data_IF_369227914206
#
_entry.id   IF_369227914206
#
_cell.length_a   1.000
_cell.length_b   1.000
_cell.length_c   1.000
_cell.angle_alpha   90.00
_cell.angle_beta   90.00
_cell.angle_gamma   90.00
#
_symmetry.space_group_name_H-M   'P 1'
#
loop_
_entity.id
_entity.type
_entity.pdbx_description
1 polymer ?
#
# COMPACT_ATOMS: atom_id res chain seq x y z
N UNK A 1 8.95 -37.54 23.69
CA UNK A 1 8.02 -36.59 23.73
C UNK A 1 6.59 -36.33 23.06
N UNK A 2 5.98 -37.11 23.72
CA UNK A 2 4.12 -36.45 23.24
C UNK A 2 3.59 -37.25 21.97
N UNK A 3 3.10 -37.94 21.53
CA UNK A 3 1.84 -38.09 21.61
C UNK A 3 1.53 -37.62 19.85
N UNK A 4 1.46 -38.73 19.27
CA UNK A 4 0.09 -39.24 17.80
C UNK A 4 -0.48 -39.18 18.55
N UNK A 5 -2.01 -38.81 18.30
CA UNK A 5 -3.50 -39.64 18.30
C UNK A 5 -4.04 -38.28 18.83
N UNK A 6 -4.36 -36.99 18.01
CA UNK A 6 -6.16 -35.95 18.09
C UNK A 6 -6.43 -36.03 16.34
N UNK A 7 -6.04 -36.49 15.54
CA UNK A 7 -7.04 -36.42 14.48
C UNK A 7 -8.03 -36.79 14.15
N UNK A 8 -9.00 -37.69 15.52
CA UNK A 8 -10.35 -38.43 14.67
C UNK A 8 -11.29 -38.06 15.89
N UNK A 9 -11.62 -36.86 16.85
CA UNK A 9 -12.65 -36.70 17.49
C UNK A 9 -12.69 -35.37 17.76
N UNK A 10 -13.76 -34.43 17.13
CA UNK A 10 -14.53 -33.85 17.60
C UNK A 10 -15.56 -33.05 16.96
N UNK A 11 -16.35 -33.97 16.28
CA UNK A 11 -17.63 -33.28 15.57
C UNK A 11 -18.94 -33.94 16.62
N UNK A 12 -18.70 -33.46 17.94
CA UNK A 12 -19.99 -33.34 18.94
C UNK A 12 -19.90 -32.33 19.81
N UNK A 13 -19.92 -31.10 19.30
CA UNK A 13 -20.61 -30.06 20.15
C UNK A 13 -21.42 -29.03 19.50
N UNK A 14 -22.36 -29.22 18.98
CA UNK A 14 -22.99 -28.25 18.24
C UNK A 14 -24.43 -28.22 18.50
N UNK A 15 -24.86 -29.07 19.52
CA UNK A 15 -26.75 -29.58 19.34
C UNK A 15 -27.45 -29.50 20.20
N UNK A 16 -26.69 -28.58 21.47
CA UNK A 16 -27.34 -28.75 22.47
C UNK A 16 -28.41 -27.23 23.32
N UNK A 17 -28.39 -26.43 22.25
CA UNK A 17 -28.78 -24.72 21.76
C UNK A 17 -30.55 -24.50 21.73
N UNK A 18 -30.60 -25.29 21.06
CA UNK A 18 -32.18 -25.15 20.00
C UNK A 18 -33.72 -25.10 21.11
N UNK A 19 -33.80 -25.72 22.09
CA UNK A 19 -35.30 -26.51 22.61
C UNK A 19 -35.94 -25.40 23.70
N UNK A 20 -35.00 -23.79 23.79
CA UNK A 20 -35.68 -23.54 24.56
C UNK A 20 -36.74 -21.75 24.49
N UNK A 21 -37.24 -22.28 23.20
CA UNK A 21 -38.24 -20.77 22.67
C UNK A 21 -39.96 -21.43 22.44
N UNK A 22 -40.41 -22.62 22.90
CA UNK A 22 -41.63 -22.68 23.00
C UNK A 22 -42.73 -22.53 23.73
N UNK A 23 -42.71 -21.42 24.69
CA UNK A 23 -43.46 -21.39 25.27
C UNK A 23 -44.39 -19.41 25.44
N UNK A 24 -44.95 -19.67 24.44
CA UNK A 24 -45.66 -18.44 24.08
C UNK A 24 -47.44 -18.39 25.01
N UNK A 25 -47.97 -17.75 25.92
CA UNK A 25 -49.43 -17.97 25.87
C UNK A 25 -49.98 -16.70 25.71
N UNK A 26 -51.42 -16.26 25.42
CA UNK A 26 -51.97 -15.26 24.80
C UNK A 26 -52.72 -14.66 26.06
N UNK A 27 -52.52 -13.82 26.71
CA UNK A 27 -53.53 -13.04 27.70
C UNK A 27 -53.71 -11.98 27.09
N UNK A 28 -55.05 -11.72 27.29
CA UNK A 28 -55.48 -10.12 25.98
C UNK A 28 -55.67 -8.97 27.27
N UNK A 29 -55.51 -8.23 26.77
CA UNK A 29 -55.98 -6.20 26.64
C UNK A 29 -56.52 -6.34 28.37
N UNK A 30 -56.23 -5.14 29.17
CA UNK A 30 -56.82 -3.81 29.00
C UNK A 30 -55.49 -3.30 29.82
N UNK A 31 -55.36 -2.16 29.24
CA UNK A 31 -54.21 -1.31 30.12
C UNK A 31 -55.24 0.34 30.06
N UNK A 32 -56.07 0.70 31.16
CA UNK A 32 -56.59 1.76 31.11
C UNK A 32 -55.81 3.12 31.48
N UNK A 33 -54.89 3.97 30.83
CA UNK A 33 -53.63 4.46 31.06
C UNK A 33 -54.63 5.61 31.89
N UNK A 34 -54.22 5.98 32.53
CA UNK A 34 -54.34 7.44 33.67
C UNK A 34 -52.99 8.25 33.26
N UNK A 35 -52.94 9.48 33.08
CA UNK A 35 -52.14 10.51 32.88
C UNK A 35 -50.82 10.17 33.22
N UNK A 36 -50.37 9.47 34.43
CA UNK A 36 -49.47 9.20 35.22
C UNK A 36 -48.22 8.54 35.26
N UNK A 37 -48.34 7.59 33.85
CA UNK A 37 -47.04 6.20 33.82
C UNK A 37 -46.57 6.61 31.89
N UNK A 38 -46.92 7.49 31.45
CA UNK A 38 -46.60 7.79 30.30
C UNK A 38 -45.19 7.94 29.85
N UNK A 39 -44.34 7.21 30.93
CA UNK A 39 -42.64 6.90 30.37
C UNK A 39 -42.84 5.65 30.19
N UNK A 40 -43.61 4.85 30.42
CA UNK A 40 -42.93 3.37 30.14
C UNK A 40 -43.27 2.92 28.73
N UNK A 41 -44.04 3.40 27.98
CA UNK A 41 -44.61 3.16 26.78
C UNK A 41 -43.51 4.10 25.35
N UNK A 42 -42.63 4.63 25.55
CA UNK A 42 -41.85 5.08 24.57
C UNK A 42 -40.10 4.43 24.81
N UNK A 43 -40.13 3.61 25.72
CA UNK A 43 -39.18 2.58 25.86
C UNK A 43 -39.00 1.41 24.85
N UNK A 44 -40.26 1.05 24.69
CA UNK A 44 -40.84 -0.34 24.06
C UNK A 44 -40.61 0.17 22.06
N UNK A 45 -40.51 1.47 21.77
CA UNK A 45 -40.27 1.44 20.41
C UNK A 45 -39.00 1.91 20.10
N UNK A 46 -37.92 2.23 21.18
CA UNK A 46 -36.82 1.98 21.34
C UNK A 46 -35.85 0.78 21.06
N UNK A 47 -36.40 -0.17 21.77
CA UNK A 47 -35.94 -1.60 21.37
C UNK A 47 -36.20 -2.27 20.12
N UNK A 48 -37.45 -1.39 19.50
CA UNK A 48 -37.68 -2.29 17.91
C UNK A 48 -36.70 -1.23 16.46
N UNK A 49 -36.40 0.14 17.38
CA UNK A 49 -35.51 0.96 16.51
C UNK A 49 -34.49 0.47 16.44
N UNK A 50 -33.64 -0.31 16.87
CA UNK A 50 -32.13 -1.33 16.96
C UNK A 50 -32.22 -2.05 16.26
N UNK A 51 -33.39 -2.99 15.05
CA UNK A 51 -32.96 -3.89 14.97
C UNK A 51 -33.35 -3.40 13.13
N UNK A 52 -33.42 -2.36 12.69
CA UNK A 52 -33.96 -2.06 11.34
C UNK A 52 -32.34 -0.86 10.70
N UNK A 53 -31.90 -0.61 11.81
CA UNK A 53 -31.03 0.42 11.05
C UNK A 53 -29.46 0.07 11.20
N UNK A 54 -29.54 -0.77 10.60
CA UNK A 54 -27.78 -1.43 9.71
C UNK A 54 -27.49 -1.56 8.46
N UNK A 55 -28.49 -0.75 7.25
CA UNK A 55 -27.98 -1.02 6.11
C UNK A 55 -27.62 0.70 5.34
N UNK A 56 -26.69 1.47 6.03
CA UNK A 56 -26.57 2.13 5.09
C UNK A 56 -25.37 1.59 4.60
N UNK A 57 -25.64 1.83 2.93
CA UNK A 57 -24.69 1.22 1.79
C UNK A 57 -23.91 2.19 1.65
N UNK A 58 -22.90 2.70 2.68
CA UNK A 58 -22.37 3.69 2.69
C UNK A 58 -20.72 2.68 1.96
N UNK A 59 -20.70 2.48 0.50
CA UNK A 59 -19.90 2.35 0.03
C UNK A 59 -18.29 2.95 -0.27
N UNK A 60 -18.66 4.08 0.68
CA UNK A 60 -17.38 5.13 0.48
C UNK A 60 -16.55 4.81 1.89
N UNK A 61 -16.12 3.93 2.12
CA UNK A 61 -14.81 3.53 2.30
C UNK A 61 -13.71 4.99 1.68
N UNK A 62 -13.23 5.49 2.29
CA UNK A 62 -12.47 6.34 0.66
C UNK A 62 -11.45 5.30 0.42
N UNK A 63 -11.96 4.57 -0.80
CA UNK A 63 -10.22 3.79 -1.23
C UNK A 63 -9.29 4.35 -0.63
N UNK A 64 -8.27 3.21 0.12
CA UNK A 64 -7.01 3.63 0.32
C UNK A 64 -5.99 4.41 -1.11
N UNK A 65 -6.07 5.70 -0.63
CA UNK A 65 -6.07 6.59 -1.26
C UNK A 65 -4.60 6.05 -1.67
N UNK A 66 -4.57 5.41 -3.41
CA UNK A 66 -3.44 5.04 -4.04
C UNK A 66 -2.93 6.37 -4.54
N UNK A 67 -1.84 6.64 -3.19
CA UNK A 67 -1.26 7.79 -3.48
C UNK A 67 -0.73 7.47 -5.39
N UNK A 68 -1.19 8.48 -6.68
CA UNK A 68 -0.56 8.03 -7.31
C UNK A 68 0.71 8.02 -7.91
N UNK A 69 1.10 6.72 -8.09
CA UNK A 69 2.49 6.39 -8.15
C UNK A 69 3.35 7.49 -9.01
N UNK A 70 4.11 8.08 -8.27
CA UNK A 70 4.55 9.27 -9.43
C UNK A 70 4.86 8.81 -10.55
N UNK A 71 3.87 8.83 -11.34
CA UNK A 71 4.56 8.33 -12.68
C UNK A 71 5.87 8.91 -12.85
N UNK A 72 7.30 7.99 -13.33
CA UNK A 72 8.69 8.77 -13.37
C UNK A 72 7.94 9.68 -14.80
N UNK A 73 8.35 10.65 -14.10
CA UNK A 73 8.47 12.06 -15.32
C UNK A 73 9.29 11.52 -16.47
N UNK A 74 9.41 11.68 -17.46
CA UNK A 74 9.99 10.47 -18.32
C UNK A 74 11.46 11.46 -18.03
N UNK A 75 11.43 12.62 -18.19
CA UNK A 75 12.83 13.27 -17.55
C UNK A 75 13.86 12.77 -16.74
N UNK A 76 13.22 12.05 -15.33
CA UNK A 76 14.33 11.71 -14.72
C UNK A 76 14.46 10.03 -14.85
N UNK A 77 14.36 9.45 -16.25
CA UNK A 77 14.64 7.94 -16.50
C UNK A 77 15.96 8.28 -17.08
N UNK A 78 17.02 8.08 -16.86
CA UNK A 78 18.18 7.58 -17.78
C UNK A 78 18.01 6.44 -18.40
N UNK A 79 18.58 6.17 -19.92
CA UNK A 79 19.29 5.58 -20.44
C UNK A 79 20.26 4.73 -20.20
N UNK A 80 19.50 3.06 -20.07
CA UNK A 80 20.93 1.96 -19.35
C UNK A 80 21.71 1.98 -20.53
N UNK A 81 21.69 1.75 -21.72
CA UNK A 81 22.67 1.90 -22.91
C UNK A 81 23.70 3.39 -22.52
N UNK A 82 23.50 4.38 -21.81
CA UNK A 82 24.62 4.86 -21.75
C UNK A 82 25.39 5.25 -19.98
N UNK A 83 25.13 4.17 -19.25
CA UNK A 83 25.45 3.22 -18.16
C UNK A 83 26.97 2.69 -18.89
N UNK A 84 28.08 2.82 -17.85
CA UNK A 84 29.37 2.45 -18.27
C UNK A 84 29.68 2.24 -17.08
N UNK A 85 30.68 1.25 -17.03
CA UNK A 85 31.31 1.11 -15.73
C UNK A 85 33.11 1.20 -16.07
N UNK A 86 33.57 2.14 -15.39
CA UNK A 86 34.95 2.60 -16.31
C UNK A 86 36.48 2.30 -15.09
N UNK A 87 37.01 1.92 -15.55
CA UNK A 87 38.34 1.55 -15.12
C UNK A 87 39.24 2.93 -14.92
N UNK A 88 39.49 3.23 -13.60
CA UNK A 88 40.27 4.56 -13.40
C UNK A 88 41.85 4.03 -13.24
N UNK A 89 42.71 4.98 -13.21
CA UNK A 89 44.19 4.43 -13.27
C UNK A 89 44.24 3.95 -11.10
N UNK A 90 42.91 4.74 -10.57
CA UNK A 90 43.60 4.40 -9.46
C UNK A 90 43.00 2.48 -9.07
N UNK A 91 42.79 1.79 -9.83
CA UNK A 91 42.91 0.62 -10.08
C UNK A 91 41.29 0.14 -9.66
N UNK A 92 40.60 1.21 -9.57
CA UNK A 92 39.12 1.24 -9.06
C UNK A 92 38.19 1.80 -10.05
N UNK A 93 37.08 0.54 -10.40
CA UNK A 93 36.00 0.95 -11.51
C UNK A 93 34.90 1.98 -10.70
N UNK A 94 34.34 2.65 -11.87
CA UNK A 94 33.37 3.90 -11.28
C UNK A 94 32.09 3.79 -12.30
N UNK A 95 31.31 3.48 -11.87
CA UNK A 95 29.82 3.55 -12.68
C UNK A 95 29.64 4.46 -13.00
N UNK A 96 28.82 5.23 -13.92
CA UNK A 96 28.49 6.08 -14.34
C UNK A 96 27.98 6.27 -15.70
N UNK A 97 27.21 7.13 -16.31
CA UNK A 97 26.32 8.25 -17.25
C UNK A 97 27.23 8.57 -17.88
N UNK A 98 27.99 8.25 -19.32
CA UNK A 98 28.68 9.02 -19.88
C UNK A 98 27.86 10.25 -20.42
N UNK A 99 28.74 11.15 -20.31
CA UNK A 99 28.42 12.59 -20.77
C UNK A 99 28.10 12.53 -22.79
N UNK A 100 29.03 12.09 -23.28
CA UNK A 100 28.93 12.19 -24.73
C UNK A 100 27.19 10.84 -25.52
N UNK A 101 27.23 9.71 -24.57
CA UNK A 101 26.21 9.22 -24.80
C UNK A 101 24.65 9.87 -24.64
N UNK A 102 24.70 10.25 -22.97
CA UNK A 102 23.78 11.66 -22.46
C UNK A 102 23.04 12.42 -24.14
N UNK A 103 24.65 13.09 -24.03
CA UNK A 103 23.92 14.13 -24.64
C UNK A 103 23.29 13.92 -26.25
N UNK A 104 23.63 12.05 -26.96
CA UNK A 104 23.32 11.79 -28.39
C UNK A 104 21.73 11.26 -27.79
N UNK A 105 21.54 10.68 -26.59
CA UNK A 105 20.38 9.99 -26.48
C UNK A 105 19.57 10.27 -25.74
N UNK A 106 19.75 11.54 -24.74
CA UNK A 106 18.76 11.94 -23.64
C UNK A 106 18.54 13.53 -23.86
N UNK A 107 17.40 13.81 -23.92
CA UNK A 107 16.61 14.59 -24.34
C UNK A 107 16.69 16.41 -23.41
N UNK A 108 17.00 15.70 -21.77
CA UNK A 108 17.09 15.99 -20.67
C UNK A 108 18.39 16.72 -20.15
N UNK A 109 19.53 16.53 -21.22
CA UNK A 109 21.18 16.72 -20.25
C UNK A 109 21.02 17.99 -19.24
N UNK A 110 19.83 18.90 -19.50
CA UNK A 110 20.21 20.02 -19.29
C UNK A 110 19.64 20.16 -17.55
N UNK A 111 19.41 19.13 -17.04
CA UNK A 111 18.32 18.84 -15.78
C UNK A 111 18.85 18.52 -15.20
N UNK A 112 20.36 17.49 -15.89
CA UNK A 112 20.93 16.72 -14.89
C UNK A 112 21.68 17.44 -14.02
N UNK A 113 21.34 17.00 -12.49
CA UNK A 113 22.40 17.70 -11.46
C UNK A 113 24.34 17.80 -11.73
N UNK A 114 24.19 18.81 -11.55
CA UNK A 114 25.97 19.12 -11.49
C UNK A 114 26.76 18.89 -10.84
N UNK A 115 26.00 18.44 -9.27
CA UNK A 115 26.80 17.78 -8.35
C UNK A 115 26.97 16.34 -8.62
N UNK A 116 26.25 15.42 -9.06
CA UNK A 116 26.59 14.71 -9.77
C UNK A 116 27.54 13.89 -10.77
N UNK A 117 27.84 15.36 -11.70
CA UNK A 117 28.82 15.22 -12.74
C UNK A 117 30.68 15.01 -11.88
N UNK A 118 30.89 14.02 -12.65
CA UNK A 118 32.39 13.42 -12.56
C UNK A 118 33.35 13.97 -13.72
N UNK A 119 34.78 14.00 -13.56
CA UNK A 119 35.34 13.56 -14.31
C UNK A 119 36.48 12.71 -13.70
N UNK A 120 36.92 11.80 -14.80
CA UNK A 120 37.73 10.66 -14.33
C UNK A 120 38.81 10.29 -15.55
N UNK A 121 40.18 9.87 -14.86
CA UNK A 121 40.70 9.42 -15.96
C UNK A 121 40.80 7.69 -15.89
N UNK A 122 40.68 7.16 -17.39
CA UNK A 122 41.09 5.91 -17.52
C UNK A 122 42.33 5.46 -17.30
N UNK A 123 42.37 4.62 -16.73
CA UNK A 123 43.80 3.45 -17.02
C UNK A 123 44.40 3.67 -18.06
N UNK A 124 43.78 3.65 -19.04
CA UNK A 124 44.82 4.13 -20.34
C UNK A 124 45.39 5.79 -20.25
N UNK A 125 44.47 6.60 -19.49
CA UNK A 125 44.67 8.17 -19.30
C UNK A 125 43.79 8.68 -19.87
N UNK A 126 43.02 8.07 -20.69
CA UNK A 126 41.76 9.05 -21.39
C UNK A 126 41.23 9.85 -20.24
N UNK A 127 41.27 11.22 -20.43
CA UNK A 127 39.94 12.02 -19.90
C UNK A 127 38.89 11.65 -20.10
N UNK A 128 37.51 11.02 -19.04
CA UNK A 128 36.19 10.77 -19.34
C UNK A 128 35.38 11.38 -18.52
N UNK A 129 33.90 12.36 -19.03
CA UNK A 129 33.36 12.81 -17.61
C UNK A 129 31.83 12.38 -18.01
N UNK A 130 31.06 12.06 -17.57
CA UNK A 130 29.64 11.81 -17.01
C UNK A 130 29.39 11.98 -15.79
N UNK A 131 28.01 11.09 -15.12
CA UNK A 131 26.95 11.56 -13.65
C UNK A 131 27.54 10.42 -13.05
N UNK A 132 27.97 10.03 -11.84
CA UNK A 132 28.18 8.98 -11.12
C UNK A 132 26.74 8.24 -10.72
N UNK A 133 26.45 7.42 -11.04
CA UNK A 133 25.35 6.51 -11.27
C UNK A 133 24.71 6.71 -10.11
N UNK A 134 25.51 6.15 -8.75
CA UNK A 134 25.07 5.98 -7.64
C UNK A 134 24.36 7.65 -7.34
N UNK A 135 25.25 8.71 -7.87
CA UNK A 135 24.60 10.04 -7.29
C UNK A 135 23.30 10.21 -7.83
N UNK A 136 23.17 9.74 -9.11
CA UNK A 136 21.92 10.20 -10.13
C UNK A 136 20.84 9.21 -9.38
N UNK A 137 21.01 8.13 -8.72
CA UNK A 137 19.58 7.22 -8.02
C UNK A 137 19.70 8.20 -6.81
N UNK A 138 20.25 8.80 -5.89
CA UNK A 138 20.09 9.32 -4.82
C UNK A 138 19.98 10.24 -5.02
N UNK A 139 19.61 11.24 -6.55
CA UNK A 139 18.70 12.63 -6.28
C UNK A 139 17.39 12.20 -7.40
N UNK A 140 16.77 10.54 -7.21
CA UNK A 140 15.47 10.45 -7.45
C UNK A 140 15.47 10.08 -9.51
N UNK A 141 17.05 10.00 -10.22
CA UNK A 141 17.09 9.26 -10.93
C UNK A 141 16.98 8.00 -11.41
N UNK A 142 16.14 7.28 -12.17
CA UNK A 142 15.67 5.80 -12.35
C UNK A 142 16.66 5.22 -13.65
N UNK A 143 16.65 4.84 -14.14
CA UNK A 143 17.39 3.80 -15.17
C UNK A 143 16.07 3.40 -15.93
N UNK A 144 16.15 3.13 -17.27
CA UNK A 144 14.97 1.98 -18.01
C UNK A 144 16.35 0.63 -17.80
N UNK A 145 14.77 -0.44 -17.86
CA UNK A 145 15.31 -1.79 -18.01
C UNK A 145 15.11 -1.73 -19.65
N UNK A 146 16.22 -2.47 -20.11
CA UNK A 146 16.13 -3.08 -21.64
C UNK A 146 15.64 -4.33 -21.56
#
# INVERSE_FOLDING_TARGET
>A
MFAHSITKTLSAGVLSLTLALTAVSPTTASAQISEEDAIAGFLALLFIGAAVHLSDNNNDRPAPVVEPTPQPRNWRVLPAECLRSIDTRRGNSVRMFTQRCLTNNYNFTNRLPQECHVRVRTENGQRRQGYRARCMRNAGFRTNRH
#
